data_IF_765212395698
#
_entry.id   IF_765212395698
#
_cell.length_a   1.000
_cell.length_b   1.000
_cell.length_c   1.000
_cell.angle_alpha   90.00
_cell.angle_beta   90.00
_cell.angle_gamma   90.00
#
_symmetry.space_group_name_H-M   'P 1'
#
loop_
_entity.id
_entity.type
_entity.pdbx_description
1 polymer ?
#
# COMPACT_ATOMS: atom_id res chain seq x y z
N UNK A 1 9.81 21.71 -5.04
CA UNK A 1 8.99 21.45 -4.01
C UNK A 1 7.16 20.43 -4.02
N UNK A 2 7.21 19.47 -3.27
CA UNK A 2 6.27 18.82 -3.72
C UNK A 2 5.66 18.04 -2.19
N UNK A 3 4.42 18.01 -2.29
CA UNK A 3 3.42 18.22 -0.45
C UNK A 3 3.45 15.99 -0.98
N UNK A 4 3.32 15.49 0.77
CA UNK A 4 2.89 14.14 0.43
C UNK A 4 1.96 14.25 2.13
N UNK A 5 1.05 13.46 2.40
CA UNK A 5 0.53 12.97 3.34
C UNK A 5 1.69 12.11 4.21
N UNK A 6 1.77 12.39 5.76
CA UNK A 6 2.06 11.71 6.39
C UNK A 6 1.08 11.39 7.39
N UNK A 7 0.88 9.92 7.41
CA UNK A 7 -0.36 9.06 8.36
C UNK A 7 0.41 9.22 10.14
N UNK A 8 -0.27 9.54 10.93
CA UNK A 8 0.00 9.85 12.16
C UNK A 8 -1.18 9.07 13.32
N UNK A 9 -0.62 8.16 14.10
CA UNK A 9 -1.23 7.58 14.90
C UNK A 9 -1.35 8.34 16.04
N UNK A 10 -2.61 8.40 16.32
CA UNK A 10 -3.45 8.94 17.20
C UNK A 10 -4.24 8.24 18.51
N UNK A 11 -3.79 8.96 19.62
CA UNK A 11 -4.84 8.05 21.02
C UNK A 11 -6.13 8.55 21.25
N UNK A 12 -6.70 9.27 20.21
CA UNK A 12 -7.67 10.31 19.94
C UNK A 12 -9.03 9.42 20.03
N UNK A 13 -9.88 9.41 20.86
CA UNK A 13 -11.53 8.41 20.86
C UNK A 13 -11.91 8.56 19.38
N UNK A 14 -12.19 9.87 18.76
CA UNK A 14 -12.56 10.00 17.32
C UNK A 14 -11.48 9.53 16.38
N UNK A 15 -10.91 9.65 15.90
CA UNK A 15 -9.76 9.47 14.97
C UNK A 15 -8.58 8.33 15.78
N UNK A 16 -8.14 7.00 14.58
CA UNK A 16 -7.18 6.64 14.75
C UNK A 16 -5.55 7.00 14.43
N UNK A 17 -6.21 7.69 13.03
CA UNK A 17 -4.85 8.21 12.46
C UNK A 17 -5.59 9.47 11.86
N UNK A 18 -4.42 10.75 12.27
CA UNK A 18 -4.34 12.14 11.48
C UNK A 18 -3.44 11.66 9.82
N UNK A 19 -3.71 12.72 9.77
CA UNK A 19 -3.09 12.74 7.96
C UNK A 19 -2.61 14.49 8.06
N UNK A 20 -1.46 14.43 7.99
CA UNK A 20 -0.90 16.17 7.47
C UNK A 20 -0.34 16.12 5.99
N UNK A 21 0.05 17.24 5.62
CA UNK A 21 0.51 17.03 4.56
C UNK A 21 1.61 18.11 4.68
N UNK A 22 2.57 17.43 4.36
CA UNK A 22 3.99 17.57 4.49
C UNK A 22 4.91 18.45 3.18
N UNK A 23 4.88 19.62 3.30
CA UNK A 23 5.93 20.00 1.93
C UNK A 23 7.70 19.75 1.87
N UNK A 24 8.00 19.28 0.96
CA UNK A 24 9.42 18.72 0.83
C UNK A 24 10.22 19.07 -0.52
N UNK A 25 11.59 18.51 -0.61
CA UNK A 25 12.24 18.63 -1.56
C UNK A 25 11.97 17.04 -2.44
N UNK A 26 11.43 17.52 -3.78
CA UNK A 26 11.35 16.37 -4.36
C UNK A 26 12.63 16.00 -5.46
N UNK A 27 13.34 14.53 -5.30
CA UNK A 27 14.48 14.33 -6.71
C UNK A 27 13.84 13.67 -7.46
N UNK A 28 13.58 14.54 -8.59
CA UNK A 28 13.33 13.37 -9.69
C UNK A 28 14.09 12.56 -10.58
N UNK A 29 13.47 11.39 -10.45
CA UNK A 29 14.15 9.62 -11.53
C UNK A 29 12.96 8.93 -10.87
N UNK A 30 13.56 7.68 -11.76
CA UNK A 30 12.55 6.11 -11.56
C UNK A 30 13.63 5.71 -10.60
N UNK A 31 15.18 5.64 -10.86
CA UNK A 31 16.10 5.18 -9.87
C UNK A 31 15.80 5.12 -8.58
N UNK A 32 15.87 3.94 -8.16
CA UNK A 32 15.52 3.92 -6.45
C UNK A 32 16.17 4.85 -5.40
N UNK A 33 17.65 5.26 -5.97
CA UNK A 33 18.31 6.25 -4.84
C UNK A 33 17.50 7.74 -5.21
N UNK A 34 16.87 7.80 -5.89
CA UNK A 34 16.63 8.84 -6.37
C UNK A 34 15.22 9.77 -5.02
N UNK A 35 14.50 7.99 -5.10
CA UNK A 35 13.16 8.00 -4.50
C UNK A 35 13.89 7.85 -3.18
N UNK A 36 14.44 7.23 -2.66
CA UNK A 36 15.16 7.51 -1.51
C UNK A 36 15.50 8.88 -0.77
N UNK A 37 16.33 9.40 -1.77
CA UNK A 37 16.54 10.93 -1.14
C UNK A 37 15.11 11.60 -1.40
N UNK A 38 14.49 11.52 -2.24
CA UNK A 38 12.71 12.21 -2.05
C UNK A 38 12.01 11.72 -0.56
N UNK A 39 12.60 10.63 -0.19
CA UNK A 39 12.09 9.98 1.12
C UNK A 39 12.78 10.60 2.31
N UNK A 40 13.95 11.06 2.45
CA UNK A 40 14.89 11.15 3.60
C UNK A 40 14.10 12.97 3.51
N UNK A 41 14.37 13.31 2.45
CA UNK A 41 13.67 15.11 2.67
C UNK A 41 12.28 15.21 3.36
N UNK A 42 11.40 13.88 2.81
CA UNK A 42 10.14 14.23 3.30
C UNK A 42 10.37 14.19 4.65
N UNK A 43 10.84 12.74 5.47
CA UNK A 43 11.34 12.35 7.10
C UNK A 43 11.49 14.09 7.29
N UNK A 44 12.71 14.38 6.86
CA UNK A 44 13.38 15.99 7.57
C UNK A 44 12.63 16.70 7.51
N UNK A 45 11.53 17.18 6.72
CA UNK A 45 10.76 18.10 6.49
C UNK A 45 9.36 18.14 7.49
N UNK A 46 9.39 16.81 7.78
CA UNK A 46 7.77 15.81 9.03
C UNK A 46 8.68 16.47 10.09
N UNK A 47 9.79 15.68 9.88
CA UNK A 47 10.29 16.23 11.93
C UNK A 47 10.38 17.64 11.76
N UNK A 48 11.00 18.02 11.21
CA UNK A 48 10.70 19.91 11.50
C UNK A 48 9.89 20.83 11.44
N UNK A 49 8.55 20.27 10.47
CA UNK A 49 7.66 20.70 10.85
C UNK A 49 5.86 20.34 11.85
N UNK A 50 6.47 18.83 12.09
CA UNK A 50 5.17 18.39 13.18
C UNK A 50 6.21 17.86 14.13
N UNK A 51 7.61 18.00 14.31
CA UNK A 51 8.22 16.76 15.39
C UNK A 51 8.11 15.50 15.87
N UNK A 52 8.33 15.07 14.39
CA UNK A 52 8.01 13.65 14.44
C UNK A 52 9.45 13.29 14.17
N UNK A 53 9.47 12.16 14.96
CA UNK A 53 11.26 11.32 15.37
C UNK A 53 10.88 9.97 14.79
N UNK A 54 9.76 9.72 14.63
CA UNK A 54 9.90 7.97 14.76
C UNK A 54 9.08 7.53 12.92
N UNK A 55 9.55 7.70 11.95
CA UNK A 55 8.81 8.01 10.93
C UNK A 55 9.31 6.31 9.92
N UNK A 56 7.95 5.82 9.53
CA UNK A 56 8.56 4.49 8.82
C UNK A 56 7.99 4.66 7.42
N UNK A 57 8.67 4.74 6.03
CA UNK A 57 8.48 4.00 4.98
C UNK A 57 7.63 3.21 4.53
N UNK A 58 6.53 2.72 3.88
CA UNK A 58 6.04 2.00 4.15
C UNK A 58 5.81 2.03 2.03
N UNK A 59 7.40 1.55 1.14
CA UNK A 59 7.05 1.03 -0.24
C UNK A 59 8.72 0.29 -0.54
N UNK A 60 7.88 -0.15 -1.63
CA UNK A 60 9.20 -1.25 -2.14
C UNK A 60 10.61 -0.30 -2.06
N UNK A 61 10.77 1.19 -2.33
CA UNK A 61 11.39 2.45 -2.00
C UNK A 61 12.14 2.27 -0.58
N UNK A 62 11.66 1.91 0.38
CA UNK A 62 12.21 1.97 1.77
C UNK A 62 13.71 1.61 2.00
N UNK A 63 13.87 2.53 2.47
CA UNK A 63 15.53 1.86 3.53
C UNK A 63 15.81 1.02 3.78
N UNK A 64 14.24 1.06 5.51
CA UNK A 64 14.49 -0.32 5.74
C UNK A 64 13.85 -1.03 5.65
N UNK A 65 14.00 -2.78 5.75
CA UNK A 65 14.27 -3.63 5.76
C UNK A 65 12.57 -3.86 6.10
N UNK A 66 12.05 -3.36 7.19
CA UNK A 66 10.74 -3.52 7.52
C UNK A 66 9.69 -2.68 6.58
N UNK A 67 9.87 -1.59 6.33
CA UNK A 67 9.23 -0.87 5.31
C UNK A 67 8.89 -1.27 3.32
N UNK A 68 10.10 -2.15 3.37
CA UNK A 68 10.14 -2.93 2.13
C UNK A 68 8.83 -4.31 2.40
N UNK A 69 9.56 -5.11 3.35
CA UNK A 69 8.26 -6.08 3.71
C UNK A 69 6.82 -6.03 3.95
N UNK A 70 6.64 -4.25 4.14
CA UNK A 70 5.65 -4.24 4.84
C UNK A 70 4.56 -3.33 3.22
N UNK A 71 5.54 -2.98 2.19
CA UNK A 71 4.95 -2.79 1.00
C UNK A 71 3.91 -3.84 0.65
N UNK A 72 2.60 -3.62 -0.32
CA UNK A 72 1.84 -3.94 -0.73
C UNK A 72 2.31 -4.88 -1.91
N UNK A 73 3.27 -4.67 -2.21
CA UNK A 73 3.77 -5.79 -3.70
C UNK A 73 4.73 -6.81 -3.04
N UNK A 74 4.84 -6.45 -1.59
CA UNK A 74 5.63 -7.55 -0.86
C UNK A 74 4.81 -8.27 0.38
N UNK A 75 4.41 -7.87 1.10
CA UNK A 75 3.12 -8.21 1.97
C UNK A 75 2.31 -9.40 1.50
N UNK A 76 2.55 -10.86 2.29
CA UNK A 76 1.42 -11.65 1.36
C UNK A 76 1.07 -12.03 2.48
N UNK A 77 -0.29 -12.29 1.62
CA UNK A 77 -1.58 -13.60 2.37
C UNK A 77 -1.40 -14.69 2.03
N UNK A 78 -1.98 -15.86 2.27
CA UNK A 78 -2.38 -17.16 1.98
C UNK A 78 -4.31 -16.71 1.61
N UNK A 79 -4.54 -17.61 0.68
CA UNK A 79 -6.08 -17.58 0.43
C UNK A 79 -6.23 -19.06 0.89
N UNK A 80 -7.64 -19.12 0.69
CA UNK A 80 -8.36 -20.31 0.39
C UNK A 80 -7.73 -21.51 -0.21
N UNK A 81 -7.44 -21.11 -1.20
CA UNK A 81 -6.92 -22.05 -2.57
C UNK A 81 -5.29 -22.84 -1.52
N UNK A 82 -4.74 -22.08 -0.63
CA UNK A 82 -3.50 -22.05 -0.32
C UNK A 82 -2.54 -21.37 -1.31
N UNK A 83 -2.49 -20.72 -1.80
CA UNK A 83 -2.56 -19.84 -2.64
C UNK A 83 -1.29 -18.78 -1.91
N UNK A 84 -0.25 -18.70 -1.38
CA UNK A 84 0.52 -17.75 -1.17
C UNK A 84 0.88 -16.29 -2.20
N UNK A 85 0.58 -15.30 -1.88
CA UNK A 85 0.96 -14.18 -2.96
C UNK A 85 0.86 -12.64 -2.43
N UNK A 86 1.42 -11.52 -2.79
CA UNK A 86 1.54 -10.22 -2.38
C UNK A 86 -0.44 -9.66 -2.17
N UNK A 87 0.01 -8.43 -1.13
CA UNK A 87 -1.46 -8.28 -1.36
C UNK A 87 -2.00 -7.49 -2.75
N UNK A 88 -1.16 -6.98 -3.28
CA UNK A 88 -1.17 -6.14 -5.07
C UNK A 88 -1.43 -7.40 -5.59
N UNK A 89 -0.88 -8.52 -5.76
CA UNK A 89 -0.95 -9.69 -6.64
C UNK A 89 -2.89 -9.62 -6.70
N UNK A 90 -3.03 -10.22 -5.64
CA UNK A 90 -4.50 -10.16 -4.73
C UNK A 90 -5.37 -9.74 -5.25
N UNK A 91 -5.44 -8.24 -5.10
CA UNK A 91 -6.28 -6.85 -5.10
C UNK A 91 -6.18 -6.86 -6.91
N UNK A 92 -5.46 -6.72 -7.83
CA UNK A 92 -5.44 -6.50 -8.66
C UNK A 92 -5.93 -8.18 -9.96
N UNK A 93 -5.78 -9.22 -9.29
CA UNK A 93 -6.23 -10.75 -10.12
C UNK A 93 -8.28 -10.88 -9.32
N UNK A 94 -8.18 -10.08 -8.53
CA UNK A 94 -9.74 -10.21 -7.93
C UNK A 94 -10.73 -9.05 -8.47
N UNK A 95 -10.51 -7.85 -9.35
CA UNK A 95 -10.95 -7.20 -10.40
C UNK A 95 -12.04 -8.00 -11.13
N UNK A 96 -13.17 -7.78 -10.77
CA UNK A 96 -14.30 -8.14 -11.91
C UNK A 96 -14.75 -6.70 -12.58
N UNK A 97 -14.63 -6.78 -13.91
CA UNK A 97 -14.69 -6.03 -14.77
C UNK A 97 -16.37 -5.77 -15.67
N UNK A 98 -16.46 -5.12 -16.58
CA UNK A 98 -17.80 -5.69 -17.49
C UNK A 98 -17.86 -6.49 -18.55
N UNK A 99 -16.65 -6.93 -18.52
CA UNK A 99 -16.41 -7.74 -20.38
C UNK A 99 -14.95 -8.73 -19.31
N UNK A 100 -15.07 -8.66 -18.29
CA UNK A 100 -13.77 -10.13 -17.71
C UNK A 100 -13.53 -9.94 -16.30
N UNK A 101 -12.72 -10.68 -15.87
CA UNK A 101 -12.33 -10.93 -14.19
C UNK A 101 -13.53 -11.62 -13.72
N UNK A 102 -12.62 -12.43 -12.26
CA UNK A 102 -11.66 -12.25 -11.93
C UNK A 102 -10.75 -13.12 -12.84
N UNK A 103 -9.41 -12.03 -12.84
CA UNK A 103 -8.17 -12.69 -13.20
C UNK A 103 -6.99 -13.38 -12.20
N UNK A 104 -7.64 -14.97 -12.05
CA UNK A 104 -7.23 -15.07 -10.95
C UNK A 104 -5.80 -16.02 -11.14
N UNK A 105 -5.61 -16.27 -12.55
CA UNK A 105 -4.32 -16.39 -13.16
C UNK A 105 -3.07 -15.33 -12.24
N UNK A 106 -3.53 -13.95 -12.24
CA UNK A 106 -2.57 -13.24 -11.78
C UNK A 106 -1.86 -13.85 -10.61
N UNK A 107 -2.69 -14.41 -9.45
CA UNK A 107 -2.15 -14.95 -8.16
C UNK A 107 -0.57 -16.00 -8.72
N UNK A 108 -0.32 -15.84 -9.91
CA UNK A 108 1.11 -16.86 -10.13
C UNK A 108 1.66 -15.97 -10.75
N UNK A 109 1.92 -14.54 -10.58
CA UNK A 109 1.95 -13.42 -11.19
C UNK A 109 3.21 -12.30 -10.10
N UNK A 110 4.20 -11.96 -10.39
CA UNK A 110 4.99 -10.70 -9.25
C UNK A 110 3.85 -9.90 -9.60
N UNK A 111 3.76 -8.82 -8.26
CA UNK A 111 2.98 -7.58 -8.36
C UNK A 111 3.31 -6.85 -9.56
N UNK A 112 4.12 -6.73 -10.14
CA UNK A 112 4.66 -5.71 -11.14
C UNK A 112 3.94 -6.46 -12.41
N UNK A 113 3.95 -7.11 -12.48
CA UNK A 113 3.21 -8.05 -14.07
C UNK A 113 1.83 -8.16 -13.76
N UNK A 114 1.41 -8.41 -12.52
CA UNK A 114 -0.28 -8.41 -12.25
C UNK A 114 -0.56 -6.88 -12.15
N UNK A 115 0.15 -5.84 -12.02
CA UNK A 115 -0.69 -4.37 -11.55
C UNK A 115 -0.34 -3.75 -13.23
N UNK A 116 0.21 -4.36 -14.49
CA UNK A 116 0.66 -4.14 -15.69
C UNK A 116 -0.22 -4.98 -16.32
N UNK A 117 -0.99 -5.34 -16.27
CA UNK A 117 -1.49 -6.92 -17.46
C UNK A 117 -2.92 -5.83 -17.91
N UNK A 118 -2.31 -5.93 -19.18
CA UNK A 118 -3.64 -5.24 -19.99
C UNK A 118 -5.07 -5.39 -19.83
N UNK A 119 -5.46 -6.37 -19.76
CA UNK A 119 -6.67 -7.02 -19.20
C UNK A 119 -7.39 -6.00 -18.26
N UNK A 120 -6.75 -5.46 -16.97
CA UNK A 120 -6.99 -4.05 -16.54
C UNK A 120 -7.66 -3.23 -16.86
N UNK A 121 -7.11 -3.14 -18.12
CA UNK A 121 -7.32 -1.72 -18.56
C UNK A 121 -8.55 -1.81 -20.20
N UNK A 122 -8.63 -2.95 -20.65
CA UNK A 122 -9.24 -3.27 -21.62
C UNK A 122 -10.70 -4.69 -21.65
N UNK A 123 -10.92 -4.49 -20.33
CA UNK A 123 -12.15 -5.49 -19.96
C UNK A 123 -12.71 -4.00 -19.14
N UNK A 124 -13.38 -3.03 -20.10
CA UNK A 124 -13.98 -1.61 -19.34
C UNK A 124 -13.91 -1.50 -17.94
N UNK A 125 -15.23 -0.83 -17.86
CA UNK A 125 -15.49 -0.32 -16.37
C UNK A 125 -15.38 -1.73 -15.08
N UNK A 126 -14.94 -1.41 -14.17
CA UNK A 126 -14.66 -1.82 -12.96
C UNK A 126 -16.20 -1.76 -12.22
N UNK A 127 -16.13 -3.22 -11.96
CA UNK A 127 -18.26 -3.32 -11.41
C UNK A 127 -17.81 -3.97 -9.78
N UNK A 128 -16.95 -4.75 -9.41
CA UNK A 128 -16.83 -5.09 -7.72
C UNK A 128 -15.88 -6.18 -7.91
N UNK A 129 -14.90 -6.61 -6.64
CA UNK A 129 -13.70 -7.54 -6.31
C UNK A 129 -14.58 -8.99 -5.78
N UNK A 130 -14.04 -10.09 -6.77
CA UNK A 130 -14.08 -11.20 -6.35
C UNK A 130 -13.24 -11.98 -6.02
N UNK A 131 -13.17 -12.31 -4.19
CA UNK A 131 -11.74 -12.87 -3.46
C UNK A 131 -12.51 -13.82 -2.77
N UNK A 132 -12.14 -15.22 -2.48
CA UNK A 132 -12.31 -16.31 -2.18
C UNK A 132 -13.59 -16.90 -2.19
N UNK A 133 -14.33 -16.74 -3.16
CA UNK A 133 -15.82 -16.88 -3.13
C UNK A 133 -17.01 -15.80 -2.37
N UNK A 134 -16.06 -14.78 -2.31
CA UNK A 134 -16.75 -13.32 -1.59
C UNK A 134 -16.38 -12.28 -2.14
N UNK A 135 -17.64 -11.86 -2.56
CA UNK A 135 -17.82 -10.32 -3.56
C UNK A 135 -17.72 -9.15 -2.47
N UNK A 136 -17.09 -8.20 -3.18
CA UNK A 136 -16.78 -6.87 -2.53
C UNK A 136 -17.29 -5.63 -3.13
N UNK A 137 -17.82 -4.85 -3.11
CA UNK A 137 -18.28 -3.76 -3.89
C UNK A 137 -17.08 -2.78 -3.83
N UNK A 138 -17.44 -1.78 -4.37
CA UNK A 138 -16.08 -1.01 -4.81
C UNK A 138 -16.54 0.27 -3.97
N UNK A 139 -17.67 0.55 -3.41
CA UNK A 139 -17.70 1.65 -1.79
C UNK A 139 -17.90 1.29 -0.62
N UNK A 140 -17.22 1.33 0.46
CA UNK A 140 -15.73 2.72 0.50
C UNK A 140 -14.44 1.96 -0.59
N UNK A 141 -14.28 3.14 -1.33
CA UNK A 141 -13.13 2.58 -2.47
C UNK A 141 -12.03 2.20 -2.07
N UNK A 142 -11.47 2.21 -0.67
CA UNK A 142 -10.53 1.39 -0.20
C UNK A 142 -10.91 0.19 0.24
N UNK A 143 -12.24 -0.14 0.79
CA UNK A 143 -12.33 -1.22 1.39
C UNK A 143 -12.00 -2.29 0.94
N UNK A 144 -12.11 -3.11 0.31
CA UNK A 144 -11.60 -4.46 -0.11
C UNK A 144 -9.89 -4.24 -0.22
N UNK A 145 -9.17 -3.24 -0.30
CA UNK A 145 -7.81 -3.24 -0.48
C UNK A 145 -7.52 -3.21 1.00
N UNK A 146 -8.01 -2.45 2.05
CA UNK A 146 -7.94 -2.19 3.29
C UNK A 146 -8.07 -4.00 3.96
N UNK A 147 -9.01 -4.16 3.62
CA UNK A 147 -9.44 -5.87 3.99
C UNK A 147 -7.67 -6.39 3.96
N UNK A 148 -7.77 -6.78 2.84
CA UNK A 148 -6.35 -7.48 2.10
C UNK A 148 -5.59 -7.17 3.33
N UNK A 149 -4.81 -6.15 3.49
CA UNK A 149 -3.58 -5.82 4.13
C UNK A 149 -3.58 -6.19 5.05
N UNK A 150 -4.80 -5.80 5.93
CA UNK A 150 -5.41 -5.68 7.51
C UNK A 150 -5.02 -7.97 7.71
N UNK A 151 -5.74 -8.50 6.34
CA UNK A 151 -4.91 -9.77 6.78
C UNK A 151 -3.85 -10.69 6.16
N UNK A 152 -3.71 -9.57 5.73
CA UNK A 152 -2.03 -9.75 5.30
C UNK A 152 -1.14 -9.89 6.87
N UNK A 153 -1.43 -8.77 7.36
CA UNK A 153 -0.97 -8.16 8.60
C UNK A 153 -1.29 -9.03 9.45
N UNK A 154 -2.01 -9.41 9.74
CA UNK A 154 -2.99 -10.69 10.73
C UNK A 154 -1.31 -11.66 10.46
N UNK A 155 -2.16 -12.51 9.39
CA UNK A 155 -0.47 -13.59 8.47
C UNK A 155 0.90 -13.34 9.30
N UNK A 156 1.59 -12.14 9.66
CA UNK A 156 2.75 -11.82 9.18
C UNK A 156 2.72 -10.83 10.65
N UNK A 157 2.20 -11.61 11.64
CA UNK A 157 2.83 -10.63 12.90
C UNK A 157 3.73 -10.22 13.13
N UNK A 158 5.14 -10.61 13.49
CA UNK A 158 6.26 -9.92 13.33
C UNK A 158 6.32 -8.97 12.93
N UNK A 159 5.86 -8.53 11.26
CA UNK A 159 5.84 -7.22 11.03
C UNK A 159 4.94 -6.20 11.81
N UNK A 160 3.72 -6.88 11.60
CA UNK A 160 2.70 -6.19 12.23
C UNK A 160 3.09 -5.54 13.67
N UNK A 161 3.76 -6.25 14.82
CA UNK A 161 4.28 -6.14 16.04
C UNK A 161 5.44 -4.90 15.72
N UNK A 162 6.17 -4.92 14.37
CA UNK A 162 7.50 -4.38 14.56
C UNK A 162 6.73 -2.62 14.19
N UNK A 163 5.13 -3.11 13.53
CA UNK A 163 5.06 -1.65 13.42
C UNK A 163 4.43 -0.74 14.71
N UNK A 164 4.45 -1.16 15.74
CA UNK A 164 4.40 -0.32 17.32
C UNK A 164 5.01 0.57 17.42
N UNK A 165 6.57 -0.24 17.17
CA UNK A 165 7.33 1.17 17.36
C UNK A 165 7.63 2.41 16.66
N UNK A 166 6.44 2.50 15.46
CA UNK A 166 6.35 3.91 15.17
C UNK A 166 5.29 4.68 15.16
N UNK A 167 5.31 5.73 14.84
CA UNK A 167 3.95 6.67 15.29
C UNK A 167 3.65 7.65 14.14
N UNK A 168 4.30 7.22 13.24
CA UNK A 168 3.90 8.42 12.04
C UNK A 168 4.39 7.39 10.25
N UNK A 169 3.93 7.19 9.45
CA UNK A 169 3.43 6.77 8.95
C UNK A 169 3.78 7.37 6.88
N UNK A 170 4.59 6.77 6.26
CA UNK A 170 4.54 7.53 4.85
C UNK A 170 4.74 6.54 3.49
N UNK A 171 4.23 6.59 2.47
CA UNK A 171 4.48 5.94 1.55
C UNK A 171 4.77 7.10 0.06
N UNK A 172 6.02 7.13 -0.28
CA UNK A 172 6.77 8.42 -1.68
C UNK A 172 6.00 8.17 -2.38
N UNK A 173 5.18 6.83 -3.00
CA UNK A 173 4.34 6.47 -3.83
C UNK A 173 3.19 7.08 -3.96
N UNK A 174 2.35 6.95 -2.91
CA UNK A 174 1.10 7.60 -2.56
C UNK A 174 1.01 8.72 -2.97
N UNK A 175 0.29 9.04 -4.37
CA UNK A 175 -0.47 10.10 -4.27
C UNK A 175 -2.11 10.13 -4.65
N UNK A 176 -2.57 11.02 -3.41
CA UNK A 176 -4.35 11.10 -3.60
C UNK A 176 -4.80 11.82 -4.43
N UNK A 177 -3.99 12.42 -5.12
CA UNK A 177 -4.63 13.53 -6.40
C UNK A 177 -4.95 12.84 -7.67
#
# INVERSE_FOLDING_TARGET
>A
MAKRPVFISTKKTDSLIETKEVEFEWYPGLAVSQKQKSIESLHNAAQEQLGLNSILEISSKSKMDLGVSLSAFNLSLTNKDNIKAPVEVFFQGSKVFAHGGPFTDLYQKTSREAKKDERLVESGDLIEFDFDDQKWPLSPSTLFYDWLYCSALEQNRPQAEALLDYHAFTDIEFNPD
#
